data_IF_127111712879
#
_entry.id   IF_127111712879
#
_cell.length_a   1.000
_cell.length_b   1.000
_cell.length_c   1.000
_cell.angle_alpha   90.00
_cell.angle_beta   90.00
_cell.angle_gamma   90.00
#
_symmetry.space_group_name_H-M   'P 1'
#
loop_
_entity.id
_entity.type
_entity.pdbx_description
1 polymer ?
#
# COMPACT_ATOMS: atom_id res chain seq x y z
N UNK A 1 35.47 68.86 -61.50
CA UNK A 1 34.11 68.30 -61.24
C UNK A 1 32.83 69.05 -61.15
N UNK A 2 31.52 68.63 -61.18
CA UNK A 2 30.47 69.35 -61.15
C UNK A 2 29.66 68.96 -59.97
N UNK A 3 29.25 70.42 -59.46
CA UNK A 3 29.41 70.53 -57.98
C UNK A 3 27.75 69.70 -57.44
N UNK A 4 27.02 69.62 -58.79
CA UNK A 4 26.02 68.58 -58.54
C UNK A 4 26.25 66.91 -57.93
N UNK A 5 27.11 66.60 -58.83
CA UNK A 5 27.83 65.19 -58.10
C UNK A 5 27.87 64.80 -57.24
N UNK A 6 28.68 66.15 -56.34
CA UNK A 6 29.19 65.83 -54.62
C UNK A 6 27.56 65.78 -53.83
N UNK A 7 26.75 67.10 -53.82
CA UNK A 7 25.72 67.39 -53.64
C UNK A 7 25.06 65.73 -53.60
N UNK A 8 24.82 65.27 -54.57
CA UNK A 8 24.04 63.80 -55.01
C UNK A 8 24.89 63.28 -54.00
N UNK A 9 25.91 62.75 -54.02
CA UNK A 9 26.96 62.06 -53.17
C UNK A 9 26.49 61.65 -51.69
N UNK A 10 26.52 63.31 -51.18
CA UNK A 10 25.86 63.83 -49.96
C UNK A 10 24.82 63.62 -48.76
N UNK A 11 24.31 63.20 -49.95
CA UNK A 11 22.62 63.06 -50.00
C UNK A 11 22.42 61.77 -49.71
N UNK A 12 23.34 60.39 -50.80
CA UNK A 12 22.94 59.34 -50.27
C UNK A 12 23.80 58.68 -49.39
N UNK A 13 24.96 59.30 -48.48
CA UNK A 13 25.59 59.19 -47.92
C UNK A 13 24.63 59.64 -46.52
N UNK A 14 23.83 60.72 -46.50
CA UNK A 14 22.91 61.07 -44.83
C UNK A 14 21.79 60.16 -45.41
N UNK A 15 21.33 59.19 -46.68
CA UNK A 15 20.61 58.55 -46.57
C UNK A 15 20.44 57.30 -45.76
N UNK A 16 21.73 56.41 -45.85
CA UNK A 16 22.45 55.34 -45.53
C UNK A 16 22.44 56.09 -44.00
N UNK A 17 23.13 56.85 -43.44
CA UNK A 17 23.81 57.24 -42.43
C UNK A 17 21.20 56.88 -41.36
N UNK A 18 21.25 57.52 -42.19
CA UNK A 18 19.32 57.50 -41.85
C UNK A 18 19.24 56.16 -41.43
N UNK A 19 19.28 55.28 -42.06
CA UNK A 19 18.50 53.81 -42.44
C UNK A 19 19.40 53.01 -41.27
N UNK A 20 20.82 53.18 -41.26
CA UNK A 20 21.58 52.65 -40.31
C UNK A 20 21.04 52.49 -38.79
N UNK A 21 20.62 54.19 -38.60
CA UNK A 21 19.82 54.68 -37.35
C UNK A 21 18.44 53.92 -36.97
N UNK A 22 18.05 53.98 -37.74
CA UNK A 22 16.44 53.11 -37.38
C UNK A 22 16.70 51.55 -37.74
N UNK A 23 17.18 51.40 -38.13
CA UNK A 23 17.62 49.32 -38.06
C UNK A 23 18.20 49.24 -36.41
N UNK A 24 19.15 50.55 -35.74
CA UNK A 24 19.62 50.33 -34.97
C UNK A 24 19.05 50.46 -33.27
N UNK A 25 17.43 51.39 -33.45
CA UNK A 25 16.39 52.04 -32.89
C UNK A 25 15.64 50.42 -32.73
N UNK A 26 15.23 50.04 -33.67
CA UNK A 26 14.69 49.22 -33.51
C UNK A 26 14.77 47.72 -33.15
N UNK A 27 16.54 47.25 -32.94
CA UNK A 27 16.86 46.26 -32.74
C UNK A 27 17.28 46.26 -31.11
N UNK A 28 17.50 47.57 -30.54
CA UNK A 28 17.57 48.35 -29.46
C UNK A 28 16.11 47.73 -28.49
N UNK A 29 15.21 47.78 -28.90
CA UNK A 29 13.71 47.55 -28.55
C UNK A 29 13.29 45.97 -28.07
N UNK A 30 13.84 45.05 -28.63
CA UNK A 30 13.11 43.84 -28.88
C UNK A 30 14.34 43.14 -27.63
N UNK A 31 15.53 43.87 -27.37
CA UNK A 31 16.51 43.30 -26.03
C UNK A 31 15.52 43.18 -24.78
N UNK A 32 14.66 44.29 -24.58
CA UNK A 32 14.13 44.49 -23.50
C UNK A 32 12.97 43.65 -23.46
N UNK A 33 12.32 43.53 -24.37
CA UNK A 33 11.31 42.18 -24.33
C UNK A 33 12.07 41.02 -23.73
N UNK A 34 13.20 41.12 -24.36
CA UNK A 34 13.58 39.42 -24.17
C UNK A 34 13.71 38.67 -22.96
N UNK A 35 14.17 39.80 -22.58
CA UNK A 35 14.47 39.53 -20.87
C UNK A 35 13.18 39.40 -19.88
N UNK A 36 12.21 40.47 -20.10
CA UNK A 36 11.05 40.34 -19.16
C UNK A 36 10.87 38.84 -19.97
N UNK A 37 10.45 38.70 -20.95
CA UNK A 37 9.66 37.24 -21.33
C UNK A 37 11.21 35.92 -20.07
N UNK A 38 12.00 36.29 -20.32
CA UNK A 38 12.99 35.27 -19.59
C UNK A 38 12.82 35.09 -17.99
N UNK A 39 12.32 36.38 -17.45
CA UNK A 39 11.72 36.37 -16.15
C UNK A 39 10.88 35.78 -15.93
N UNK A 40 9.52 35.93 -16.73
CA UNK A 40 8.07 35.05 -16.54
C UNK A 40 8.23 33.53 -17.16
N UNK A 41 9.35 32.86 -17.89
CA UNK A 41 9.52 31.80 -18.26
C UNK A 41 10.30 31.18 -16.40
N UNK A 42 11.37 31.72 -16.00
CA UNK A 42 11.71 31.85 -14.74
C UNK A 42 10.87 31.26 -13.45
N UNK A 43 9.63 32.47 -13.71
CA UNK A 43 8.26 32.42 -12.69
C UNK A 43 7.40 31.09 -12.69
N UNK A 44 7.68 31.10 -13.97
CA UNK A 44 6.47 30.29 -14.28
C UNK A 44 7.16 28.33 -13.75
N UNK A 45 8.18 28.52 -14.47
CA UNK A 45 9.11 27.16 -14.16
C UNK A 45 9.40 26.98 -12.76
N UNK A 46 9.34 28.00 -11.81
CA UNK A 46 9.52 27.90 -10.41
C UNK A 46 8.33 27.20 -10.10
N UNK A 47 7.23 27.41 -10.45
CA UNK A 47 5.98 27.18 -9.88
C UNK A 47 5.39 25.67 -10.24
N UNK A 48 5.49 25.37 -11.38
CA UNK A 48 5.76 23.65 -11.90
C UNK A 48 6.59 22.89 -11.21
N UNK A 49 7.92 23.62 -10.88
CA UNK A 49 8.90 22.87 -9.87
C UNK A 49 8.57 22.09 -8.79
N UNK A 50 7.56 23.63 -7.84
CA UNK A 50 7.24 23.32 -6.54
C UNK A 50 6.00 22.54 -6.56
N UNK A 51 5.32 22.21 -7.69
CA UNK A 51 4.09 21.06 -7.94
C UNK A 51 4.48 19.51 -8.13
N UNK A 52 5.81 19.43 -8.78
CA UNK A 52 6.30 18.35 -9.58
C UNK A 52 7.05 17.98 -7.88
N UNK A 53 7.88 18.58 -7.37
CA UNK A 53 8.63 18.14 -5.92
C UNK A 53 7.14 17.88 -4.91
N UNK A 54 6.37 18.43 -4.91
CA UNK A 54 4.93 17.92 -4.15
C UNK A 54 4.39 17.07 -4.45
N UNK A 55 4.11 16.43 -5.96
CA UNK A 55 3.94 15.34 -5.98
C UNK A 55 4.83 13.79 -6.05
N UNK A 56 6.33 14.47 -6.22
CA UNK A 56 7.27 13.58 -5.58
C UNK A 56 7.63 13.10 -4.43
N UNK A 57 7.73 14.60 -3.23
CA UNK A 57 7.32 13.69 -2.20
C UNK A 57 6.26 12.86 -1.22
N UNK A 58 5.22 13.21 -2.42
CA UNK A 58 3.74 11.93 -2.22
C UNK A 58 4.30 10.90 -2.46
N UNK A 59 4.76 10.83 -3.87
CA UNK A 59 5.16 9.40 -4.17
C UNK A 59 5.77 9.30 -3.53
N UNK A 60 7.35 9.31 -2.65
CA UNK A 60 7.64 8.93 -2.25
C UNK A 60 7.61 8.60 -0.23
N UNK A 61 6.44 8.78 -0.36
CA UNK A 61 5.80 8.85 1.21
C UNK A 61 5.02 7.78 0.86
N UNK A 62 4.06 7.62 -0.06
CA UNK A 62 3.20 6.27 -0.56
C UNK A 62 4.34 5.51 -0.63
N UNK A 63 4.97 5.06 -1.34
CA UNK A 63 6.57 3.98 -1.47
C UNK A 63 7.10 3.80 0.06
N UNK A 64 7.15 4.72 0.60
CA UNK A 64 8.13 4.51 1.93
C UNK A 64 6.82 3.36 3.22
N UNK A 65 5.53 4.01 2.81
CA UNK A 65 4.46 3.82 3.47
C UNK A 65 4.06 2.44 3.31
N UNK A 66 3.95 1.79 1.54
CA UNK A 66 3.43 0.52 0.82
C UNK A 66 5.23 -0.17 1.56
N UNK A 67 6.22 0.11 1.37
CA UNK A 67 7.26 -0.58 2.00
C UNK A 67 7.22 -1.20 3.72
N UNK A 68 6.54 -0.11 4.26
CA UNK A 68 6.34 -0.23 5.83
C UNK A 68 5.28 -1.50 6.22
N UNK A 69 4.17 -1.41 5.24
CA UNK A 69 3.14 -2.27 5.29
C UNK A 69 3.27 -3.69 4.82
N UNK A 70 4.27 -3.64 4.05
CA UNK A 70 4.88 -4.84 3.37
C UNK A 70 5.71 -5.95 4.42
N UNK A 71 6.80 -5.11 5.30
CA UNK A 71 7.48 -5.55 5.94
C UNK A 71 6.37 -5.31 6.81
N UNK A 72 5.46 -5.44 7.87
CA UNK A 72 4.56 -6.10 8.91
C UNK A 72 3.84 -7.26 8.17
N UNK A 73 3.24 -7.31 7.19
CA UNK A 73 2.54 -8.26 6.09
C UNK A 73 3.57 -9.78 6.50
N UNK A 74 4.74 -9.07 6.33
CA UNK A 74 5.99 -10.02 6.17
C UNK A 74 6.41 -11.01 7.63
N UNK A 75 6.36 -9.69 8.49
CA UNK A 75 6.86 -10.67 9.72
C UNK A 75 5.49 -11.23 9.88
N UNK A 76 3.96 -10.60 10.25
CA UNK A 76 3.01 -11.70 10.43
C UNK A 76 2.78 -13.34 9.97
N UNK A 77 3.06 -12.43 8.50
CA UNK A 77 3.47 -14.49 7.74
C UNK A 77 4.54 -15.29 8.57
N UNK A 78 5.38 -14.64 8.94
CA UNK A 78 6.85 -15.66 9.91
C UNK A 78 6.05 -15.87 10.74
N UNK A 79 5.63 -15.07 11.61
CA UNK A 79 4.69 -15.29 12.57
C UNK A 79 3.98 -16.57 12.91
N UNK A 80 2.95 -16.70 11.67
CA UNK A 80 1.94 -17.31 11.54
C UNK A 80 2.90 -18.85 11.01
N UNK A 81 3.80 -18.70 10.15
CA UNK A 81 4.36 -19.83 9.45
C UNK A 81 5.29 -20.33 10.96
N UNK A 82 5.49 -19.62 12.13
CA UNK A 82 6.25 -20.45 13.68
C UNK A 82 4.68 -21.55 14.01
N UNK A 83 4.01 -20.74 14.45
CA UNK A 83 2.96 -21.36 14.85
C UNK A 83 2.68 -22.06 14.44
N UNK A 84 2.41 -22.67 12.86
CA UNK A 84 1.88 -23.74 12.18
C UNK A 84 3.32 -24.69 12.11
N UNK A 85 4.77 -24.24 12.25
CA UNK A 85 5.40 -25.73 12.71
C UNK A 85 5.28 -26.44 13.74
N UNK A 86 4.86 -25.30 14.83
CA UNK A 86 4.87 -25.75 16.25
C UNK A 86 3.63 -26.73 15.98
N UNK A 87 2.18 -26.57 15.44
CA UNK A 87 1.06 -27.21 15.63
C UNK A 87 1.32 -28.58 14.61
N UNK A 88 2.37 -28.58 13.53
CA UNK A 88 2.48 -29.58 13.22
C UNK A 88 3.64 -30.63 13.68
N UNK A 89 4.62 -29.93 14.65
CA UNK A 89 5.61 -30.68 15.32
C UNK A 89 4.54 -31.49 16.58
N UNK A 90 3.62 -30.76 17.26
CA UNK A 90 2.95 -31.47 18.16
C UNK A 90 1.68 -32.30 17.91
N UNK A 91 1.67 -32.53 16.57
CA UNK A 91 0.60 -33.25 15.46
C UNK A 91 1.75 -34.84 15.51
N UNK A 92 2.71 -34.39 15.14
CA UNK A 92 3.21 -35.47 14.87
C UNK A 92 3.95 -36.27 16.28
N UNK A 93 3.69 -35.44 17.01
CA UNK A 93 4.44 -36.15 18.46
C UNK A 93 3.09 -37.15 19.40
N UNK A 94 1.65 -36.38 18.67
CA UNK A 94 0.85 -36.84 19.09
C UNK A 94 0.68 -38.51 18.26
N UNK A 95 0.99 -38.34 17.02
CA UNK A 95 0.83 -39.42 16.21
C UNK A 95 1.82 -40.60 16.34
N UNK A 96 3.07 -40.02 17.03
CA UNK A 96 4.26 -41.10 17.41
C UNK A 96 3.58 -41.73 18.69
N UNK A 97 3.22 -40.98 19.75
CA UNK A 97 2.34 -41.33 20.98
C UNK A 97 1.55 -42.50 20.78
N UNK A 98 0.59 -42.31 19.96
CA UNK A 98 -0.58 -43.03 19.56
C UNK A 98 0.24 -44.41 19.00
N UNK A 99 1.04 -44.52 17.91
CA UNK A 99 1.72 -45.47 17.35
C UNK A 99 2.45 -46.62 18.90
N UNK A 100 3.43 -45.47 19.39
CA UNK A 100 3.93 -46.11 20.30
C UNK A 100 2.82 -47.05 21.33
N UNK A 101 1.38 -46.47 21.53
CA UNK A 101 0.40 -47.22 22.27
C UNK A 101 0.37 -48.57 21.84
N UNK A 102 -0.13 -48.12 20.73
CA UNK A 102 -0.65 -49.28 19.76
C UNK A 102 0.22 -50.88 19.63
N UNK A 103 1.52 -50.00 19.49
CA UNK A 103 2.63 -51.12 19.93
C UNK A 103 3.00 -52.01 21.15
N UNK A 104 2.13 -50.84 22.07
CA UNK A 104 2.26 -51.87 23.82
C UNK A 104 1.24 -52.65 23.70
N UNK A 105 0.15 -51.75 23.13
CA UNK A 105 -1.20 -52.41 23.38
C UNK A 105 -0.96 -54.33 22.98
N UNK A 106 -0.49 -54.58 21.47
CA UNK A 106 -0.18 -55.43 20.65
C UNK A 106 0.68 -56.57 21.53
N UNK A 107 1.55 -55.66 22.15
CA UNK A 107 2.88 -56.50 22.96
C UNK A 107 2.17 -56.96 24.24
N UNK A 108 1.22 -56.56 24.87
CA UNK A 108 0.75 -57.14 26.14
C UNK A 108 -0.73 -58.02 25.42
N UNK A 109 -1.42 -58.18 24.54
CA UNK A 109 -2.15 -59.17 24.04
C UNK A 109 -1.20 -60.44 23.71
N UNK A 110 -0.02 -60.12 22.69
CA UNK A 110 0.66 -61.19 22.99
C UNK A 110 1.46 -61.97 24.03
N UNK A 111 1.51 -61.49 24.86
CA UNK A 111 2.20 -61.69 26.49
C UNK A 111 0.75 -62.91 26.97
N UNK A 112 -0.76 -61.97 27.08
CA UNK A 112 -1.66 -62.22 27.32
C UNK A 112 -2.97 -62.49 26.51
N UNK A 113 -2.82 -63.69 25.95
CA UNK A 113 -3.65 -63.97 24.84
C UNK A 113 -4.67 -64.38 25.31
N UNK A 114 -5.97 -64.09 25.76
CA UNK A 114 -6.84 -64.18 26.71
C UNK A 114 -7.68 -64.80 25.40
N UNK A 115 -7.92 -66.31 25.78
CA UNK A 115 -8.91 -67.11 24.35
C UNK A 115 -10.19 -65.82 24.43
N UNK A 116 -10.58 -65.29 23.48
CA UNK A 116 -11.70 -64.76 22.93
C UNK A 116 -12.83 -65.81 23.32
N UNK A 117 -13.47 -65.45 24.84
CA UNK A 117 -14.42 -65.55 24.58
C UNK A 117 -15.53 -65.31 24.09
N UNK A 118 -16.24 -65.76 23.35
CA UNK A 118 -17.36 -65.22 22.36
C UNK A 118 -18.41 -63.54 22.51
N UNK A 119 -18.28 -63.03 21.72
CA UNK A 119 -19.57 -62.54 21.90
C UNK A 119 -20.63 -62.68 22.55
N UNK A 120 -21.41 -62.37 23.81
CA UNK A 120 -22.12 -62.45 24.57
C UNK A 120 -23.39 -60.92 24.05
N UNK A 121 -24.51 -61.27 23.88
CA UNK A 121 -24.97 -60.93 24.11
C UNK A 121 -25.78 -59.65 24.19
N UNK A 122 -26.41 -58.94 23.01
CA UNK A 122 -27.87 -58.38 23.06
C UNK A 122 -27.88 -58.20 24.49
N UNK A 123 -28.79 -56.89 24.64
CA UNK A 123 -29.41 -56.27 25.98
C UNK A 123 -28.44 -55.69 27.27
N UNK A 124 -29.42 -54.38 27.54
CA UNK A 124 -30.72 -53.94 27.42
C UNK A 124 -30.40 -52.40 28.45
N UNK A 125 -31.10 -51.54 28.32
CA UNK A 125 -31.45 -50.06 29.14
C UNK A 125 -30.89 -49.20 28.84
N UNK A 126 -30.85 -48.19 27.91
CA UNK A 126 -31.11 -47.04 28.49
C UNK A 126 -32.16 -45.91 28.87
N UNK A 127 -32.64 -46.69 30.01
CA UNK A 127 -33.88 -46.02 30.87
C UNK A 127 -33.01 -45.03 31.58
N UNK A 128 -32.06 -44.14 31.60
CA UNK A 128 -31.71 -42.95 32.37
C UNK A 128 -32.46 -41.87 32.00
N UNK A 129 -33.54 -41.37 31.96
CA UNK A 129 -34.21 -40.02 32.20
C UNK A 129 -33.99 -40.10 33.87
N UNK A 130 -33.14 -39.26 34.30
CA UNK A 130 -32.76 -38.57 35.27
C UNK A 130 -32.14 -37.04 35.16
N UNK A 131 -32.77 -35.87 35.29
CA UNK A 131 -32.64 -34.88 35.44
C UNK A 131 -31.50 -33.92 34.54
N UNK A 132 -32.24 -33.45 33.35
CA UNK A 132 -32.59 -31.82 33.46
C UNK A 132 -33.96 -31.36 33.58
N UNK A 133 -33.77 -30.61 34.59
CA UNK A 133 -34.93 -29.49 35.10
C UNK A 133 -33.93 -28.62 36.03
N UNK A 134 -34.09 -27.24 35.43
CA UNK A 134 -34.26 -26.01 36.30
C UNK A 134 -33.30 -25.08 36.33
N UNK A 135 -33.07 -24.40 35.91
CA UNK A 135 -31.84 -22.73 36.11
C UNK A 135 -30.95 -23.01 34.83
N UNK A 136 -31.18 -21.49 34.30
CA UNK A 136 -31.89 -19.83 34.22
C UNK A 136 -30.96 -19.29 32.99
N UNK A 137 -32.22 -18.23 32.67
CA UNK A 137 -32.16 -17.93 31.58
C UNK A 137 -30.99 -16.91 31.40
N UNK A 138 -29.73 -16.49 30.93
CA UNK A 138 -28.68 -15.80 30.52
C UNK A 138 -29.14 -14.95 29.17
N UNK A 139 -29.62 -13.77 29.73
CA UNK A 139 -29.36 -12.53 29.15
C UNK A 139 -28.89 -12.20 27.69
N UNK A 140 -29.25 -12.66 26.08
CA UNK A 140 -29.15 -11.86 24.76
C UNK A 140 -30.14 -11.14 23.78
N UNK A 141 -30.08 -10.23 23.80
CA UNK A 141 -30.33 -9.20 22.66
C UNK A 141 -30.64 -7.40 23.16
N UNK A 142 -29.70 -7.24 23.87
CA UNK A 142 -29.55 -5.20 23.50
C UNK A 142 -29.36 -5.51 22.23
N UNK A 143 -30.12 -4.47 21.48
CA UNK A 143 -30.05 -4.57 19.58
C UNK A 143 -29.43 -2.72 20.39
N UNK A 144 -28.09 -2.68 19.82
CA UNK A 144 -27.21 -1.79 19.26
C UNK A 144 -27.92 -0.55 18.61
N UNK A 145 -29.10 0.13 18.63
CA UNK A 145 -29.51 1.37 17.92
C UNK A 145 -27.85 2.62 17.99
N UNK A 146 -27.93 2.44 16.52
CA UNK A 146 -26.61 3.57 15.80
C UNK A 146 -27.39 4.91 16.18
N UNK A 147 -27.51 5.53 16.78
CA UNK A 147 -27.41 6.57 16.92
C UNK A 147 -26.84 7.55 15.71
N UNK A 148 -27.53 8.08 14.48
CA UNK A 148 -26.51 8.83 14.05
C UNK A 148 -27.34 10.23 13.63
N UNK A 149 -26.54 11.32 13.77
CA UNK A 149 -25.99 12.63 13.57
C UNK A 149 -27.39 13.59 13.89
N UNK A 150 -27.56 14.67 14.97
CA UNK A 150 -28.25 15.47 14.90
C UNK A 150 -27.27 16.33 14.33
N UNK A 151 -27.59 16.99 12.98
CA UNK A 151 -26.67 18.02 13.33
C UNK A 151 -28.12 19.35 12.21
N UNK A 152 -27.75 20.37 12.45
CA UNK A 152 -28.25 21.90 13.06
C UNK A 152 -28.91 22.36 11.48
N UNK A 153 -30.33 23.08 11.24
CA UNK A 153 -30.24 23.93 10.51
C UNK A 153 -30.98 25.34 11.38
#
# INVERSE_FOLDING_TARGET
MNSHTIWIVVAVIAAVLVIALLLLAVNKTRSRQRQRQAEEIREQAKLETAKVERREALAQETAAKARAAQAEAEAKAAEAARLQERAANHQSEVAASREQLEEQLKRADELHPRAAEKPAGEHDDADVARSAESHDPTTEGEGVRHETSRGTR
#
